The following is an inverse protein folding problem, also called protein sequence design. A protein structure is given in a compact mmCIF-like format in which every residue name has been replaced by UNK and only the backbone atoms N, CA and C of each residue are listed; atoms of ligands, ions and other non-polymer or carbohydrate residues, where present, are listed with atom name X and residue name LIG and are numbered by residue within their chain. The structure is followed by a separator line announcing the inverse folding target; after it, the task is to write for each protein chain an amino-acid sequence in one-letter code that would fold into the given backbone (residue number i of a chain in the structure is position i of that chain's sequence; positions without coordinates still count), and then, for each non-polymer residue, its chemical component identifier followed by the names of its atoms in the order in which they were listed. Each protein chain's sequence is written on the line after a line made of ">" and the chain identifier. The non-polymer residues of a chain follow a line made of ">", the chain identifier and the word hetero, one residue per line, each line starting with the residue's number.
data_IF_038932006549
#
_entry.id   IF_038932006549
#
_cell.length_a   1.000
_cell.length_b   1.000
_cell.length_c   1.000
_cell.angle_alpha   90.00
_cell.angle_beta   90.00
_cell.angle_gamma   90.00
#
_symmetry.space_group_name_H-M   'P 1'
#
loop_
_entity.id
_entity.type
_entity.pdbx_description
1 polymer ?
#
# COMPACT_ATOMS: atom_id res chain seq x y z
N UNK A 1 3.74 -0.03 -23.68
CA UNK A 1 5.23 -0.54 -23.56
C UNK A 1 5.58 -1.62 -22.93
N UNK A 2 5.15 -3.27 -23.95
CA UNK A 2 5.23 -4.39 -22.92
C UNK A 2 7.18 -4.65 -22.87
N UNK A 3 7.86 -4.68 -21.33
CA UNK A 3 8.77 -5.48 -21.35
C UNK A 3 8.93 -6.86 -21.55
N UNK A 4 9.66 -7.36 -22.81
CA UNK A 4 9.75 -8.65 -22.88
C UNK A 4 10.75 -8.83 -21.99
N UNK A 5 10.09 -9.56 -21.15
CA UNK A 5 11.25 -10.94 -20.32
C UNK A 5 11.87 -11.72 -21.67
N UNK A 6 13.27 -11.15 -21.83
CA UNK A 6 13.98 -12.22 -22.92
C UNK A 6 14.95 -12.84 -21.89
N UNK A 7 15.28 -14.34 -21.95
CA UNK A 7 16.32 -14.63 -21.43
C UNK A 7 16.33 -15.40 -20.19
N UNK A 8 15.13 -16.66 -20.16
CA UNK A 8 15.36 -17.94 -20.00
C UNK A 8 15.99 -18.62 -21.12
N UNK A 9 16.73 -18.65 -21.58
CA UNK A 9 17.56 -19.67 -22.48
C UNK A 9 18.05 -20.86 -21.14
N UNK A 10 17.33 -21.95 -21.00
CA UNK A 10 18.02 -22.68 -20.39
C UNK A 10 19.85 -23.05 -21.23
N UNK A 11 20.64 -22.52 -20.80
CA UNK A 11 21.71 -22.98 -20.76
C UNK A 11 21.26 -24.24 -20.05
N UNK A 12 20.98 -25.48 -20.59
CA UNK A 12 21.89 -27.16 -20.22
C UNK A 12 22.74 -26.87 -20.22
N UNK A 13 23.73 -26.95 -19.63
CA UNK A 13 25.33 -27.39 -19.31
C UNK A 13 25.10 -28.59 -20.03
N UNK A 14 25.67 -29.16 -20.86
CA UNK A 14 25.85 -29.94 -21.80
C UNK A 14 26.78 -30.65 -20.44
N UNK A 15 26.04 -31.94 -20.33
CA UNK A 15 26.30 -32.77 -19.54
C UNK A 15 28.08 -33.36 -20.59
N UNK A 16 28.96 -32.93 -19.23
CA UNK A 16 30.18 -33.04 -19.39
C UNK A 16 30.67 -34.58 -19.02
N UNK A 17 30.75 -34.96 -20.49
CA UNK A 17 30.87 -36.76 -20.53
C UNK A 17 31.26 -36.93 -19.26
N UNK A 18 30.76 -37.90 -18.72
CA UNK A 18 31.36 -38.39 -17.61
C UNK A 18 32.43 -39.57 -18.07
N UNK A 19 33.46 -39.19 -18.54
CA UNK A 19 34.54 -39.80 -18.71
C UNK A 19 34.51 -40.49 -17.30
N UNK A 20 34.59 -41.87 -17.12
CA UNK A 20 35.17 -41.98 -15.79
C UNK A 20 36.36 -41.43 -15.13
N UNK A 21 35.83 -40.79 -14.32
CA UNK A 21 37.15 -40.05 -13.66
C UNK A 21 38.06 -40.62 -12.65
N UNK A 22 39.10 -41.22 -13.31
CA UNK A 22 39.95 -41.87 -13.02
C UNK A 22 40.99 -40.99 -11.94
N UNK A 23 40.34 -41.58 -10.49
CA UNK A 23 40.44 -40.94 -9.14
C UNK A 23 42.25 -41.35 -9.24
N UNK A 24 42.82 -41.22 -8.00
CA UNK A 24 44.15 -41.24 -7.40
C UNK A 24 44.06 -43.17 -7.33
N UNK A 25 42.90 -43.14 -6.62
CA UNK A 25 43.27 -44.96 -6.33
C UNK A 25 43.33 -45.73 -7.30
N UNK A 26 42.15 -45.43 -8.72
CA UNK A 26 42.99 -46.41 -9.80
C UNK A 26 44.21 -46.20 -10.18
N UNK A 27 45.00 -45.09 -10.22
CA UNK A 27 46.00 -45.08 -10.37
C UNK A 27 47.41 -46.09 -9.61
N UNK A 28 46.80 -46.06 -7.99
CA UNK A 28 47.79 -46.79 -7.26
C UNK A 28 47.26 -47.96 -7.61
N UNK A 29 45.98 -48.75 -8.08
CA UNK A 29 45.47 -50.22 -8.43
C UNK A 29 46.42 -50.75 -9.52
N UNK A 30 46.50 -49.48 -10.82
CA UNK A 30 47.14 -49.47 -12.22
C UNK A 30 48.44 -50.10 -11.98
N UNK A 31 49.40 -49.36 -10.39
CA UNK A 31 50.54 -49.65 -10.60
C UNK A 31 50.87 -50.40 -9.78
N UNK A 32 49.89 -51.35 -9.07
CA UNK A 32 50.38 -52.52 -8.65
C UNK A 32 50.46 -53.57 -9.45
N UNK A 33 48.96 -53.31 -10.77
CA UNK A 33 48.94 -54.28 -11.27
C UNK A 33 50.54 -54.45 -12.64
N UNK A 34 50.77 -53.19 -12.98
CA UNK A 34 52.04 -52.78 -13.64
C UNK A 34 53.32 -53.31 -12.34
N UNK A 35 52.94 -53.03 -11.80
CA UNK A 35 54.49 -53.88 -10.84
C UNK A 35 54.69 -55.17 -10.79
N UNK A 36 53.38 -55.92 -10.59
CA UNK A 36 53.43 -57.21 -10.44
C UNK A 36 53.38 -57.66 -12.09
N UNK A 37 53.22 -57.22 -13.12
CA UNK A 37 54.02 -57.78 -14.27
C UNK A 37 55.38 -57.41 -14.56
N UNK A 38 56.28 -56.36 -14.15
CA UNK A 38 57.50 -56.05 -14.35
C UNK A 38 58.48 -57.13 -13.60
N UNK A 39 57.59 -57.61 -12.05
CA UNK A 39 58.46 -58.59 -11.34
C UNK A 39 58.45 -59.90 -12.39
N UNK A 40 57.48 -60.07 -12.85
CA UNK A 40 57.57 -61.65 -13.79
C UNK A 40 58.20 -60.93 -15.00
N UNK A 41 58.38 -60.24 -15.58
CA UNK A 41 59.75 -59.65 -16.71
C UNK A 41 61.18 -59.71 -15.95
N UNK A 42 61.02 -59.61 -14.74
CA UNK A 42 62.52 -60.02 -14.02
C UNK A 42 63.10 -60.97 -13.55
N UNK A 43 62.06 -61.78 -13.04
CA UNK A 43 61.83 -63.49 -12.98
C UNK A 43 62.18 -63.80 -14.22
N UNK A 44 61.80 -63.88 -15.40
CA UNK A 44 62.04 -64.93 -16.85
C UNK A 44 63.32 -63.95 -17.61
N UNK A 45 63.69 -62.77 -17.64
CA UNK A 45 64.69 -61.95 -18.48
C UNK A 45 65.84 -61.05 -17.80
N UNK A 46 65.65 -61.22 -16.34
CA UNK A 46 66.57 -60.59 -15.44
C UNK A 46 66.44 -59.05 -15.89
N UNK A 47 66.68 -58.34 -14.98
CA UNK A 47 66.46 -57.20 -14.27
C UNK A 47 66.80 -56.02 -15.07
N UNK A 48 67.84 -56.19 -16.33
CA UNK A 48 68.51 -55.75 -16.88
C UNK A 48 67.53 -54.95 -18.35
N UNK A 49 66.16 -56.00 -18.46
CA UNK A 49 65.72 -56.24 -19.52
C UNK A 49 64.20 -54.73 -19.23
N UNK A 50 64.02 -54.38 -17.79
CA UNK A 50 63.29 -53.06 -17.23
C UNK A 50 64.08 -52.35 -16.48
N UNK A 51 65.29 -52.19 -16.04
CA UNK A 51 66.33 -51.17 -15.66
C UNK A 51 65.85 -50.03 -16.04
N UNK A 52 65.81 -49.80 -17.68
CA UNK A 52 65.31 -48.43 -18.25
C UNK A 52 64.15 -47.85 -18.17
N UNK A 53 63.28 -49.05 -18.34
CA UNK A 53 61.65 -48.89 -18.53
C UNK A 53 61.14 -48.23 -17.31
N UNK A 54 61.92 -49.08 -16.35
CA UNK A 54 61.01 -48.96 -14.73
C UNK A 54 60.76 -47.31 -14.48
N UNK A 55 62.02 -46.34 -14.63
CA UNK A 55 61.81 -44.94 -13.98
C UNK A 55 60.79 -43.99 -15.45
N UNK A 56 60.65 -44.57 -16.59
CA UNK A 56 59.60 -44.01 -17.74
C UNK A 56 57.89 -44.43 -16.70
N UNK A 57 58.30 -45.76 -16.84
CA UNK A 57 56.82 -45.96 -16.22
C UNK A 57 56.35 -45.48 -14.51
N UNK A 58 57.37 -44.98 -14.07
CA UNK A 58 57.02 -44.34 -12.50
C UNK A 58 57.04 -42.46 -12.95
N UNK A 59 57.44 -41.97 -13.97
CA UNK A 59 57.21 -41.08 -14.63
C UNK A 59 55.65 -40.78 -14.96
N UNK A 60 55.45 -41.53 -15.74
CA UNK A 60 54.26 -41.83 -16.52
C UNK A 60 53.10 -41.77 -15.38
N UNK A 61 53.25 -42.48 -14.50
CA UNK A 61 52.43 -42.79 -13.19
C UNK A 61 52.14 -41.57 -12.17
N UNK A 62 53.58 -41.36 -12.17
CA UNK A 62 53.77 -39.61 -11.31
C UNK A 62 52.68 -38.70 -12.31
N UNK A 63 53.06 -38.77 -13.32
CA UNK A 63 51.65 -37.30 -14.01
C UNK A 63 50.41 -37.69 -14.11
N UNK A 64 50.14 -39.18 -14.37
CA UNK A 64 48.43 -39.69 -14.19
C UNK A 64 47.73 -39.21 -12.82
N UNK A 65 48.77 -39.62 -11.76
CA UNK A 65 48.36 -39.26 -10.36
C UNK A 65 48.20 -37.57 -10.06
N UNK A 66 49.29 -36.99 -10.95
CA UNK A 66 49.09 -35.15 -11.02
C UNK A 66 47.67 -35.06 -11.17
N UNK A 67 47.57 -35.61 -12.65
CA UNK A 67 46.00 -35.04 -13.34
C UNK A 67 44.91 -35.73 -12.32
N UNK A 68 44.80 -36.59 -12.14
CA UNK A 68 44.10 -37.47 -11.48
C UNK A 68 43.29 -36.51 -9.92
N UNK A 69 44.19 -36.36 -8.88
CA UNK A 69 44.41 -35.11 -8.00
C UNK A 69 44.10 -33.86 -8.57
N UNK A 70 44.44 -33.88 -9.87
CA UNK A 70 43.75 -31.96 -10.31
C UNK A 70 42.71 -32.32 -10.72
N UNK A 71 42.15 -33.76 -11.01
CA UNK A 71 40.84 -33.98 -11.91
C UNK A 71 39.53 -33.60 -10.69
N UNK A 72 40.15 -34.52 -9.97
CA UNK A 72 39.05 -34.38 -8.20
C UNK A 72 38.91 -32.51 -7.57
N UNK A 73 40.20 -32.44 -7.61
CA UNK A 73 39.90 -30.86 -7.07
C UNK A 73 39.35 -29.77 -7.50
N UNK A 74 39.32 -29.69 -9.17
CA UNK A 74 37.99 -29.53 -10.13
C UNK A 74 37.30 -29.56 -10.10
N UNK A 75 36.43 -30.83 -10.09
CA UNK A 75 35.05 -31.49 -10.13
C UNK A 75 34.79 -30.86 -8.42
N UNK A 76 35.49 -31.21 -7.34
CA UNK A 76 34.43 -30.66 -5.71
C UNK A 76 34.56 -29.11 -6.04
N UNK A 77 35.38 -28.07 -6.72
CA UNK A 77 35.30 -26.52 -7.43
C UNK A 77 34.42 -26.81 -8.16
N UNK A 78 33.46 -27.52 -9.23
CA UNK A 78 32.77 -27.62 -9.88
C UNK A 78 31.26 -28.17 -9.33
N UNK A 79 31.39 -28.87 -8.79
CA UNK A 79 30.20 -29.10 -7.38
C UNK A 79 29.88 -28.26 -6.23
N UNK A 80 30.88 -27.00 -6.07
CA UNK A 80 30.49 -26.23 -4.63
C UNK A 80 30.17 -25.10 -5.36
N UNK A 81 30.78 -24.85 -6.60
CA UNK A 81 30.18 -23.27 -7.92
C UNK A 81 28.62 -24.10 -8.07
N UNK A 82 28.25 -25.32 -8.21
CA UNK A 82 26.90 -25.74 -8.86
C UNK A 82 26.02 -25.61 -7.70
N UNK A 83 26.61 -26.15 -6.77
CA UNK A 83 25.86 -25.93 -5.34
C UNK A 83 25.52 -24.69 -5.18
N UNK A 84 26.89 -23.36 -5.39
CA UNK A 84 25.94 -22.38 -5.14
C UNK A 84 25.31 -21.10 -5.65
N UNK A 85 25.47 -21.57 -7.24
CA UNK A 85 24.13 -21.48 -8.53
C UNK A 85 23.26 -21.23 -7.89
N UNK A 86 22.46 -22.67 -7.37
CA UNK A 86 21.48 -23.54 -7.03
C UNK A 86 20.90 -22.93 -6.21
N UNK A 87 21.59 -22.16 -5.02
CA UNK A 87 21.43 -21.48 -3.71
C UNK A 87 20.72 -20.11 -4.25
N UNK A 88 21.43 -19.44 -4.80
CA UNK A 88 21.29 -18.35 -5.43
C UNK A 88 20.26 -18.15 -6.57
N UNK A 89 19.84 -19.07 -7.38
CA UNK A 89 18.34 -19.18 -7.85
C UNK A 89 17.81 -19.35 -6.72
N UNK A 90 17.80 -20.09 -6.00
CA UNK A 90 16.90 -20.71 -5.10
C UNK A 90 16.41 -18.92 -4.17
N UNK A 91 17.60 -18.50 -3.66
CA UNK A 91 17.04 -17.16 -2.95
C UNK A 91 16.89 -15.67 -3.93
N UNK A 92 16.90 -16.13 -5.19
CA UNK A 92 16.59 -14.69 -6.15
C UNK A 92 15.28 -14.71 -6.43
N UNK A 93 14.53 -16.32 -6.69
CA UNK A 93 13.53 -16.75 -6.65
C UNK A 93 12.46 -16.23 -5.24
N UNK A 94 12.96 -16.68 -4.06
CA UNK A 94 12.40 -16.47 -2.89
C UNK A 94 12.26 -14.48 -2.70
N UNK A 95 13.27 -14.02 -3.24
CA UNK A 95 13.27 -12.53 -2.62
C UNK A 95 12.33 -11.84 -4.42
N UNK A 96 12.37 -12.15 -4.96
CA UNK A 96 11.31 -12.20 -6.74
C UNK A 96 9.41 -12.36 -5.43
N UNK A 97 9.29 -13.31 -5.11
CA UNK A 97 7.98 -13.92 -4.65
C UNK A 97 7.63 -12.83 -3.17
N UNK A 98 8.46 -12.64 -2.08
CA UNK A 98 8.08 -11.55 -1.27
C UNK A 98 7.76 -10.37 -1.65
N UNK A 99 8.84 -9.82 -3.20
CA UNK A 99 8.88 -8.59 -3.74
C UNK A 99 7.17 -8.25 -3.95
N UNK A 100 6.70 -9.31 -5.01
CA UNK A 100 5.56 -9.69 -5.40
C UNK A 100 4.01 -9.55 -4.25
N UNK A 101 4.51 -10.25 -3.29
CA UNK A 101 3.45 -10.05 -1.90
C UNK A 101 3.65 -8.64 -1.48
N UNK A 102 4.86 -8.10 -1.04
CA UNK A 102 4.93 -7.12 -0.65
C UNK A 102 3.98 -5.71 -1.42
N UNK A 103 4.19 -5.89 -3.03
CA UNK A 103 3.40 -4.96 -3.66
C UNK A 103 1.88 -5.46 -3.98
N UNK A 104 1.42 -6.15 -3.62
CA UNK A 104 0.04 -6.62 -3.48
C UNK A 104 -0.56 -6.10 -2.10
N UNK A 105 0.33 -5.88 -0.97
CA UNK A 105 0.11 -5.68 -0.02
C UNK A 105 -0.38 -4.47 0.01
N UNK A 106 0.83 -3.50 -0.34
CA UNK A 106 0.69 -2.08 -0.61
C UNK A 106 0.15 -1.49 -1.41
N UNK A 107 -0.40 -2.71 -2.18
CA UNK A 107 -1.89 -1.92 -3.61
C UNK A 107 -3.19 -1.95 -3.23
N UNK A 108 -3.67 -2.93 -1.91
CA UNK A 108 -4.86 -2.90 -0.80
C UNK A 108 -4.75 -2.36 0.34
N UNK A 109 -3.91 -1.92 0.64
CA UNK A 109 -3.73 -0.47 2.31
C UNK A 109 -3.80 0.77 0.91
N UNK A 110 -3.21 0.79 -0.23
CA UNK A 110 -3.91 2.07 -1.13
C UNK A 110 -4.89 2.11 -1.07
N UNK A 111 -5.95 1.15 -1.72
CA UNK A 111 -7.06 0.90 -2.15
C UNK A 111 -7.58 1.18 -0.80
N UNK A 112 -8.00 0.39 0.12
CA UNK A 112 -8.37 0.85 1.51
C UNK A 112 -8.49 2.05 2.18
N UNK A 113 -7.07 2.96 1.95
CA UNK A 113 -6.91 4.11 2.14
C UNK A 113 -7.72 5.34 1.09
N UNK A 114 -7.64 4.61 -0.32
CA UNK A 114 -8.43 5.58 -0.85
C UNK A 114 -10.21 5.52 -0.68
N UNK A 115 -10.72 4.19 -0.26
CA UNK A 115 -12.16 3.93 0.68
C UNK A 115 -12.51 4.84 1.48
N UNK A 116 -11.46 4.79 2.62
CA UNK A 116 -11.83 5.48 3.67
C UNK A 116 -11.59 6.78 3.47
N UNK A 117 -10.69 7.58 2.48
CA UNK A 117 -10.51 9.25 1.74
C UNK A 117 -12.18 9.37 1.29
N UNK A 118 -12.37 8.72 0.54
CA UNK A 118 -13.98 9.16 -0.36
C UNK A 118 -14.88 8.37 1.22
N UNK A 119 -15.37 7.58 1.55
CA UNK A 119 -15.78 7.82 2.30
C UNK A 119 -16.12 9.09 4.04
N UNK A 120 -14.93 9.66 3.89
CA UNK A 120 -14.81 10.56 4.83
C UNK A 120 -15.24 11.58 4.05
N UNK A 121 -14.87 12.08 3.15
CA UNK A 121 -15.64 13.31 2.03
C UNK A 121 -16.76 13.34 1.83
N UNK A 122 -17.71 12.35 1.73
CA UNK A 122 -18.90 12.21 1.31
C UNK A 122 -19.58 12.05 2.86
N UNK A 123 -19.11 11.67 4.09
CA UNK A 123 -19.46 12.13 5.20
C UNK A 123 -19.69 13.74 5.04
N UNK A 124 -18.59 14.14 5.43
CA UNK A 124 -18.46 15.94 5.40
C UNK A 124 -19.01 16.29 4.53
N UNK A 125 -19.08 16.12 2.85
CA UNK A 125 -20.23 16.66 2.53
C UNK A 125 -21.85 16.68 2.91
N UNK A 126 -22.28 15.29 3.62
CA UNK A 126 -23.44 15.03 4.13
C UNK A 126 -23.76 15.99 5.16
N UNK A 127 -22.74 16.06 6.12
CA UNK A 127 -22.80 16.92 7.21
C UNK A 127 -23.17 18.52 6.73
N UNK A 128 -21.91 18.78 5.85
CA UNK A 128 -22.11 20.20 5.13
C UNK A 128 -23.75 20.83 4.71
N UNK A 129 -24.53 19.82 3.57
CA UNK A 129 -25.46 19.69 3.60
C UNK A 129 -26.76 19.87 4.71
N UNK A 130 -26.69 18.80 5.53
CA UNK A 130 -27.27 18.76 6.79
C UNK A 130 -27.32 20.50 7.34
N UNK A 131 -25.81 20.97 7.67
CA UNK A 131 -25.96 22.18 8.23
C UNK A 131 -26.48 23.62 7.57
N UNK A 132 -26.20 23.17 6.20
CA UNK A 132 -26.67 24.36 5.64
C UNK A 132 -28.25 24.14 5.30
N UNK A 133 -29.06 23.36 4.99
CA UNK A 133 -30.53 23.12 5.69
C UNK A 133 -30.82 23.49 7.05
N UNK A 134 -30.40 23.28 7.97
CA UNK A 134 -30.45 23.72 8.79
C UNK A 134 -30.01 25.16 9.55
N UNK A 135 -28.87 25.75 8.56
CA UNK A 135 -29.04 26.91 8.39
C UNK A 135 -30.47 27.84 7.90
N UNK A 136 -30.82 27.49 6.55
CA UNK A 136 -31.72 27.89 6.24
C UNK A 136 -33.08 28.10 6.66
N UNK A 137 -33.19 26.90 7.69
CA UNK A 137 -34.47 26.28 7.92
C UNK A 137 -34.86 27.65 9.06
N UNK A 138 -33.65 28.03 10.14
CA UNK A 138 -33.23 28.64 11.39
C UNK A 138 -33.84 30.08 10.91
N UNK A 139 -32.98 30.64 9.10
CA UNK A 139 -33.59 31.79 8.83
C UNK A 139 -34.79 32.37 8.58
N UNK A 140 -35.34 31.27 8.26
CA UNK A 140 -36.97 31.26 7.73
C UNK A 140 -37.90 31.39 9.44
N UNK A 141 -37.59 30.63 9.43
CA UNK A 141 -38.30 30.32 11.42
C UNK A 141 -37.97 31.83 11.83
N UNK A 142 -36.71 32.61 11.67
CA UNK A 142 -36.61 33.84 12.89
C UNK A 142 -37.54 34.65 11.56
N UNK A 143 -37.35 34.58 10.35
CA UNK A 143 -38.05 35.83 9.42
C UNK A 143 -39.48 36.14 9.67
N UNK A 144 -39.95 34.68 9.75
CA UNK A 144 -41.57 34.54 10.10
C UNK A 144 -41.96 34.89 11.98
N UNK A 145 -40.94 34.68 12.24
CA UNK A 145 -41.37 35.33 14.16
C UNK A 145 -41.04 36.69 13.70
N UNK A 146 -40.25 37.31 12.94
CA UNK A 146 -40.10 39.21 12.96
C UNK A 146 -41.41 39.28 11.90
N UNK A 147 -41.80 38.64 11.01
CA UNK A 147 -43.09 39.51 10.32
C UNK A 147 -44.48 39.15 11.05
N UNK A 148 -44.47 38.12 11.98
CA UNK A 148 -45.82 37.66 12.76
C UNK A 148 -45.63 39.03 13.81
N UNK A 149 -44.74 38.85 14.79
CA UNK A 149 -44.68 40.11 15.53
C UNK A 149 -44.91 41.34 15.12
N UNK A 150 -44.14 42.06 13.78
CA UNK A 150 -44.86 43.07 13.01
C UNK A 150 -46.00 43.62 12.63
N UNK A 151 -46.73 42.46 12.18
CA UNK A 151 -48.13 42.35 11.87
C UNK A 151 -49.23 42.39 12.97
N UNK A 152 -48.24 41.74 14.57
CA UNK A 152 -48.81 42.01 15.93
C UNK A 152 -49.28 43.19 16.26
N UNK A 153 -47.98 44.03 16.14
CA UNK A 153 -47.66 45.60 16.20
C UNK A 153 -47.94 46.67 15.62
N UNK A 154 -48.53 46.29 14.13
CA UNK A 154 -49.41 46.90 13.73
C UNK A 154 -50.68 47.09 13.80
N UNK A 155 -51.18 45.99 14.35
CA UNK A 155 -52.55 45.45 14.16
C UNK A 155 -53.27 46.38 16.07
N UNK A 156 -51.91 46.53 16.93
CA UNK A 156 -51.94 46.98 18.19
C UNK A 156 -52.34 48.60 17.84
N UNK A 157 -51.51 48.42 16.84
CA UNK A 157 -51.25 50.16 16.76
C UNK A 157 -52.44 50.93 16.00
N UNK A 158 -53.13 50.03 15.40
CA UNK A 158 -54.34 50.42 14.80
C UNK A 158 -55.54 49.97 15.71
N UNK A 159 -55.38 49.15 16.51
CA UNK A 159 -56.53 49.42 17.62
C UNK A 159 -56.62 50.57 18.86
N UNK A 160 -55.71 51.21 19.07
CA UNK A 160 -54.55 51.92 19.71
C UNK A 160 -55.27 53.53 19.33
N UNK A 161 -55.10 53.54 17.85
CA UNK A 161 -55.65 54.77 17.41
C UNK A 161 -56.94 54.65 16.62
N UNK A 162 -57.62 53.85 16.54
CA UNK A 162 -59.22 53.73 16.62
C UNK A 162 -59.76 54.79 18.40
N UNK A 163 -59.01 53.54 18.93
CA UNK A 163 -59.21 54.19 21.18
C UNK A 163 -59.37 55.47 21.12
N UNK A 164 -58.21 56.22 20.88
CA UNK A 164 -57.58 57.64 21.09
C UNK A 164 -58.86 58.18 20.11
N UNK A 165 -59.19 58.28 18.64
CA UNK A 165 -60.17 58.47 18.05
C UNK A 165 -61.52 58.91 18.50
N UNK A 166 -62.05 57.40 19.27
CA UNK A 166 -63.35 57.36 20.12
C UNK A 166 -62.84 58.15 21.41
N UNK A 167 -61.85 58.13 21.88
CA UNK A 167 -61.66 59.22 22.95
C UNK A 167 -61.95 60.42 22.65
N UNK A 168 -61.15 61.12 21.55
CA UNK A 168 -61.28 62.32 21.07
C UNK A 168 -62.69 62.71 20.31
N UNK A 169 -63.50 61.76 20.27
CA UNK A 169 -65.02 62.14 19.76
C UNK A 169 -65.81 62.22 21.51
N UNK A 170 -65.36 61.06 22.17
CA UNK A 170 -66.09 61.22 23.85
C UNK A 170 -65.55 62.97 24.15
N UNK A 171 -64.43 63.22 24.25
CA UNK A 171 -64.01 64.60 24.57
C UNK A 171 -64.65 65.54 23.80
N UNK A 172 -64.88 65.60 22.79
CA UNK A 172 -65.72 66.68 21.88
C UNK A 172 -67.33 66.79 22.89
N UNK A 173 -68.20 65.29 22.59
CA UNK A 173 -69.11 65.37 23.27
C UNK A 173 -69.05 65.76 24.50
N UNK A 174 -68.22 65.61 25.52
CA UNK A 174 -68.28 66.00 26.57
C UNK A 174 -68.45 67.55 26.67
N UNK A 175 -67.27 68.11 25.73
CA UNK A 175 -66.92 69.78 25.83
C UNK A 175 -68.13 70.64 25.07
N UNK A 176 -68.94 69.60 24.13
CA UNK A 176 -70.40 70.84 23.55
C UNK A 176 -71.45 70.16 24.96
N UNK A 177 -71.10 69.48 25.63
CA UNK A 177 -72.32 69.25 26.73
C UNK A 177 -72.44 70.27 27.94
N UNK A 178 -70.90 70.40 27.91
CA UNK A 178 -70.57 71.00 29.21
C UNK A 178 -70.61 72.91 28.69
N UNK A 179 -70.72 72.78 27.24
CA UNK A 179 -70.75 74.43 26.48
C UNK A 179 -72.42 74.38 26.65
N UNK A 180 -73.19 73.47 26.54
CA UNK A 180 -74.90 73.71 26.55
C UNK A 180 -74.68 73.78 28.11
N UNK A 181 -74.07 73.13 29.28
CA UNK A 181 -74.85 73.71 30.42
C UNK A 181 -74.33 75.02 30.84
N UNK A 182 -73.19 75.33 30.14
CA UNK A 182 -72.74 76.83 30.83
C UNK A 182 -73.61 77.60 30.41
N UNK A 183 -74.08 77.61 29.20
CA UNK A 183 -74.98 78.81 28.50
C UNK A 183 -76.22 78.48 29.27
N UNK A 184 -76.78 77.08 30.00
CA UNK A 184 -78.23 76.99 30.35
C UNK A 184 -77.84 77.69 31.74
N UNK A 185 -76.59 77.45 32.29
CA UNK A 185 -76.36 78.31 33.64
C UNK A 185 -76.39 79.77 33.43
N UNK A 186 -75.57 80.19 32.40
CA UNK A 186 -75.56 81.87 32.15
C UNK A 186 -77.23 81.89 31.89
N UNK A 187 -78.21 81.42 31.01
CA UNK A 187 -79.39 81.89 30.88
C UNK A 187 -80.07 81.93 32.19
N UNK A 188 -79.88 81.14 33.22
CA UNK A 188 -80.76 81.09 35.01
C UNK A 188 -80.40 82.46 35.42
N UNK A 189 -79.08 82.52 35.22
CA UNK A 189 -78.22 84.00 35.75
C UNK A 189 -78.75 85.03 35.61
N UNK A 190 -79.10 84.96 34.40
CA UNK A 190 -79.94 86.29 33.87
C UNK A 190 -81.35 86.44 33.98
N UNK A 191 -82.35 85.74 34.74
CA UNK A 191 -83.24 85.31 35.12
C UNK A 191 -83.20 85.61 36.90
N UNK A 192 -82.12 86.23 37.79
CA UNK A 192 -81.98 86.45 38.77
C UNK A 192 -81.78 87.72 38.96
#
# INVERSE_FOLDING_TARGET
>A
MPFCLRGNATCKMEEYSVASDVSVVDVYDIASEIGKECEKLIDLFGVESVTNLMPKVINALELLENLATKNERENTMVQELSAKISQLESDKIGKAEDRQRFEKELEQIEEHWRQESRDLVAMVTRLQEENRRLAEALQESRSDTITASQEVDVAVLQHLRSMIDKQRDQIRARDRELSQKTAEIENVNWYI
#
